data_IF_368638347295
#
_entry.id   IF_368638347295
#
_cell.length_a   1.000
_cell.length_b   1.000
_cell.length_c   1.000
_cell.angle_alpha   90.00
_cell.angle_beta   90.00
_cell.angle_gamma   90.00
#
_symmetry.space_group_name_H-M   'P 1'
#
loop_
_entity.id
_entity.type
_entity.pdbx_description
1 polymer ?
#
# COMPACT_ATOMS: atom_id res chain seq x y z
N UNK A 1 11.43 61.60 44.28
CA UNK A 1 9.58 60.40 44.17
C UNK A 1 9.57 60.47 42.68
N UNK A 2 10.54 59.31 42.06
CA UNK A 2 10.82 57.72 42.55
C UNK A 2 8.96 57.81 42.14
N UNK A 3 8.84 56.66 40.71
CA UNK A 3 7.69 55.85 41.03
C UNK A 3 6.99 56.12 39.63
N UNK A 4 7.68 55.96 38.53
CA UNK A 4 7.09 55.18 36.95
C UNK A 4 7.73 53.60 36.83
N UNK A 5 6.37 53.69 37.21
CA UNK A 5 6.47 52.23 36.62
C UNK A 5 7.08 51.41 35.49
N UNK A 6 7.35 50.39 35.88
CA UNK A 6 8.92 49.10 35.46
C UNK A 6 7.55 48.21 34.40
N UNK A 7 5.97 48.40 34.47
CA UNK A 7 5.53 47.39 33.71
C UNK A 7 4.79 47.26 32.55
N UNK A 8 6.11 48.32 32.07
CA UNK A 8 5.00 47.76 30.42
C UNK A 8 6.17 47.24 29.42
N UNK A 9 7.39 46.61 29.88
CA UNK A 9 8.16 46.08 29.26
C UNK A 9 7.95 44.49 29.11
N UNK A 10 7.07 43.90 29.97
CA UNK A 10 7.23 42.29 29.96
C UNK A 10 5.95 41.91 28.52
N UNK A 11 4.88 43.24 28.36
CA UNK A 11 3.82 43.08 27.46
C UNK A 11 4.44 43.01 26.01
N UNK A 12 5.21 44.06 25.86
CA UNK A 12 5.73 44.14 24.42
C UNK A 12 7.16 43.23 23.84
N UNK A 13 7.28 42.11 24.17
CA UNK A 13 8.40 41.30 23.98
C UNK A 13 7.86 40.64 23.24
N UNK A 14 6.16 39.90 23.56
CA UNK A 14 5.13 39.61 22.42
C UNK A 14 4.86 40.34 21.10
N UNK A 15 5.96 40.75 20.92
CA UNK A 15 5.91 41.59 19.13
C UNK A 15 5.43 40.61 17.99
N UNK A 16 4.00 40.86 17.81
CA UNK A 16 4.10 40.71 16.68
C UNK A 16 4.54 40.26 15.80
N UNK A 17 4.65 38.58 16.15
CA UNK A 17 5.36 37.40 15.51
C UNK A 17 4.06 37.58 13.46
N UNK A 18 5.35 38.17 12.82
CA UNK A 18 4.71 37.78 11.51
C UNK A 18 3.83 36.54 11.57
N UNK A 19 2.37 36.63 10.40
CA UNK A 19 1.72 35.45 10.41
C UNK A 19 2.62 34.00 9.48
N UNK A 20 3.45 34.96 8.71
CA UNK A 20 4.63 33.98 7.62
C UNK A 20 5.33 33.17 8.73
N UNK A 21 5.99 34.04 9.30
CA UNK A 21 6.77 33.22 10.62
C UNK A 21 5.94 32.07 11.53
N UNK A 22 5.16 32.45 11.37
CA UNK A 22 3.94 31.64 12.39
C UNK A 22 3.86 30.30 11.64
N UNK A 23 2.95 31.09 10.31
CA UNK A 23 2.47 29.58 9.80
C UNK A 23 4.01 28.36 9.57
N UNK A 24 5.43 29.04 8.92
CA UNK A 24 6.60 28.27 8.55
C UNK A 24 6.74 27.68 9.81
N UNK A 25 6.68 28.01 11.43
CA UNK A 25 6.65 27.65 12.21
C UNK A 25 5.60 25.96 12.44
N UNK A 26 4.50 26.32 12.39
CA UNK A 26 3.32 25.27 11.98
C UNK A 26 3.77 23.96 11.41
N UNK A 27 3.88 24.54 9.96
CA UNK A 27 4.41 23.23 8.89
C UNK A 27 5.60 22.69 9.33
N UNK A 28 6.76 23.58 10.13
CA UNK A 28 7.66 22.63 10.53
C UNK A 28 7.42 21.84 11.70
N UNK A 29 6.72 22.40 12.72
CA UNK A 29 5.95 21.79 14.00
C UNK A 29 5.53 20.33 12.97
N UNK A 30 4.44 20.50 12.53
CA UNK A 30 4.03 19.40 11.16
C UNK A 30 4.98 18.12 10.74
N UNK A 31 6.39 18.96 10.70
CA UNK A 31 7.34 18.07 9.90
C UNK A 31 7.91 17.03 10.40
N UNK A 32 8.31 18.06 11.79
CA UNK A 32 8.81 16.95 13.14
C UNK A 32 7.92 16.12 13.56
N UNK A 33 6.90 16.32 13.94
CA UNK A 33 5.68 15.29 14.61
C UNK A 33 5.60 16.16 16.03
N UNK A 34 5.28 17.28 16.22
CA UNK A 34 5.54 18.11 17.08
C UNK A 34 4.24 18.34 17.38
N UNK A 35 3.85 17.38 17.73
CA UNK A 35 1.72 17.75 17.93
C UNK A 35 1.59 18.57 19.71
N UNK A 36 2.16 19.11 20.18
CA UNK A 36 2.28 19.86 21.37
C UNK A 36 2.15 21.17 20.74
N UNK A 37 3.05 21.60 20.10
CA UNK A 37 3.74 22.67 19.63
C UNK A 37 2.67 23.30 18.61
N UNK A 38 2.44 22.25 17.51
CA UNK A 38 0.84 22.68 16.78
C UNK A 38 -0.18 22.81 17.30
N UNK A 39 -0.56 22.07 18.34
CA UNK A 39 -1.70 22.98 19.36
C UNK A 39 -1.89 23.95 20.08
N UNK A 40 -0.28 24.32 20.19
CA UNK A 40 -0.62 25.47 21.18
C UNK A 40 -0.46 26.41 20.18
N UNK A 41 0.41 26.44 18.63
CA UNK A 41 0.22 27.42 17.67
C UNK A 41 -1.30 27.71 17.19
N UNK A 42 -1.89 26.60 16.87
CA UNK A 42 -2.87 26.78 16.26
C UNK A 42 -4.23 27.37 17.51
N UNK A 43 -3.77 27.38 19.28
CA UNK A 43 -4.72 27.86 19.56
C UNK A 43 -4.26 29.33 19.94
N UNK A 44 -3.29 29.84 19.75
CA UNK A 44 -3.19 30.86 20.16
C UNK A 44 -2.28 31.94 18.97
N UNK A 45 -2.11 31.49 17.40
CA UNK A 45 -2.08 32.06 16.67
C UNK A 45 -2.96 32.05 15.00
N UNK A 46 -3.11 32.79 14.59
CA UNK A 46 -3.69 32.77 12.92
C UNK A 46 -3.54 32.12 12.18
N UNK A 47 -3.18 31.19 11.73
CA UNK A 47 -2.62 29.90 10.85
C UNK A 47 -3.99 30.12 9.55
N UNK A 48 -3.39 30.35 8.43
CA UNK A 48 -3.69 30.38 7.27
C UNK A 48 -4.08 28.93 6.60
N UNK A 49 -4.97 28.68 5.83
CA UNK A 49 -5.31 27.77 4.87
C UNK A 49 -4.33 27.23 4.53
N UNK A 50 -3.47 27.48 3.67
CA UNK A 50 -2.50 27.30 3.13
C UNK A 50 -1.23 26.51 3.74
N UNK A 51 -0.70 26.97 4.96
CA UNK A 51 -0.03 26.25 6.14
C UNK A 51 -0.99 24.89 6.62
N UNK A 52 -1.96 25.16 6.77
CA UNK A 52 -2.54 24.44 7.71
C UNK A 52 -3.06 23.00 6.58
N UNK A 53 -2.89 23.34 4.96
CA UNK A 53 -2.92 21.99 3.68
C UNK A 53 -1.41 21.89 3.84
N UNK A 54 -0.39 22.41 3.77
CA UNK A 54 1.26 22.67 3.97
C UNK A 54 1.37 21.38 5.00
N UNK A 55 1.26 21.61 6.13
CA UNK A 55 1.34 20.74 7.12
C UNK A 55 0.76 19.78 7.32
N UNK A 56 -0.68 19.35 6.91
CA UNK A 56 -0.91 17.88 6.47
C UNK A 56 -0.51 17.25 5.30
N UNK A 57 0.06 17.95 4.41
CA UNK A 57 0.70 17.37 2.87
C UNK A 57 2.37 16.24 3.38
N UNK A 58 2.49 17.21 5.05
CA UNK A 58 3.91 17.23 5.38
C UNK A 58 4.18 16.13 6.61
N UNK A 59 2.71 15.73 7.14
CA UNK A 59 2.94 15.59 8.37
C UNK A 59 2.75 13.94 8.02
N UNK A 60 3.89 13.03 8.91
CA UNK A 60 4.23 11.72 8.62
C UNK A 60 2.93 10.81 10.04
N UNK A 61 2.60 11.77 10.65
CA UNK A 61 1.84 11.14 12.16
C UNK A 61 0.61 11.35 11.40
N UNK A 62 -0.08 10.20 11.95
CA UNK A 62 -1.91 9.74 11.71
C UNK A 62 -2.15 10.33 12.83
N UNK A 63 -1.22 10.90 13.86
CA UNK A 63 -2.36 11.82 15.36
C UNK A 63 -2.23 13.09 14.80
N UNK A 64 -1.56 13.35 14.34
CA UNK A 64 -1.41 15.11 13.30
C UNK A 64 -2.52 15.40 12.50
N UNK A 65 -2.26 14.09 11.70
CA UNK A 65 -3.40 14.33 10.62
C UNK A 65 -4.85 14.77 10.83
N UNK A 66 -4.94 13.26 11.91
CA UNK A 66 -6.07 13.48 12.47
C UNK A 66 -6.76 14.81 13.40
N UNK A 67 -5.54 15.46 13.92
CA UNK A 67 -5.76 16.80 14.53
C UNK A 67 -6.57 17.51 13.57
N UNK A 68 -5.85 17.92 12.29
CA UNK A 68 -5.22 18.60 11.16
C UNK A 68 -7.52 18.47 10.30
N UNK A 69 -7.39 17.24 10.48
CA UNK A 69 -8.92 17.05 9.73
C UNK A 69 -10.01 17.25 10.61
N UNK A 70 -9.82 17.12 11.78
CA UNK A 70 -10.87 17.40 12.93
C UNK A 70 -10.99 18.82 12.86
N UNK A 71 -10.14 19.45 13.08
CA UNK A 71 -9.94 20.99 13.53
C UNK A 71 -10.36 22.47 12.25
N UNK A 72 -9.86 21.76 10.68
CA UNK A 72 -9.19 22.05 9.63
C UNK A 72 -10.45 21.73 8.44
N UNK A 73 -10.28 22.46 7.67
CA UNK A 73 -10.93 22.26 6.12
C UNK A 73 -9.94 22.19 5.75
N UNK A 74 -10.08 20.58 5.06
CA UNK A 74 -8.31 20.29 4.48
C UNK A 74 -9.02 20.38 2.94
N UNK A 75 -7.83 20.71 1.79
CA UNK A 75 -8.25 20.72 0.23
C UNK A 75 -8.39 19.89 -0.03
N UNK A 76 -8.93 19.11 -0.86
CA UNK A 76 -9.03 17.81 -1.48
C UNK A 76 -7.46 17.56 -1.94
N UNK A 77 -7.12 18.82 -2.89
CA UNK A 77 -5.19 18.49 -3.18
C UNK A 77 -4.65 18.33 -2.40
N UNK A 78 -4.97 18.96 -1.22
CA UNK A 78 -3.51 18.29 0.40
C UNK A 78 -4.12 16.75 0.55
N UNK A 79 -5.44 16.30 0.35
CA UNK A 79 -5.67 14.64 0.86
C UNK A 79 -4.92 13.69 -0.59
N UNK A 80 -5.22 14.50 -1.62
CA UNK A 80 -4.66 13.88 -2.68
C UNK A 80 -3.56 13.52 -2.73
N UNK A 81 -2.72 14.87 -2.12
CA UNK A 81 -1.13 14.54 -2.27
C UNK A 81 -0.50 13.80 -1.04
N UNK A 82 -0.81 13.77 -0.10
CA UNK A 82 -0.69 13.51 0.98
C UNK A 82 -0.92 11.55 0.57
N UNK A 83 -2.14 11.23 -0.17
CA UNK A 83 -2.36 9.53 -0.74
C UNK A 83 -1.49 9.42 -1.44
N UNK A 84 -1.01 10.11 -2.38
CA UNK A 84 0.30 10.32 -3.19
C UNK A 84 1.23 9.62 -2.69
N UNK A 85 1.86 10.65 -1.54
CA UNK A 85 2.88 10.38 -0.88
C UNK A 85 3.24 8.67 -0.60
N UNK A 86 1.83 8.73 0.31
CA UNK A 86 1.89 7.24 1.33
C UNK A 86 2.05 6.13 0.79
N UNK A 87 1.76 6.22 -0.65
CA UNK A 87 1.11 5.14 -1.85
C UNK A 87 2.41 4.71 -2.34
N UNK A 88 3.44 5.85 -3.08
CA UNK A 88 4.11 5.96 -3.84
C UNK A 88 5.82 5.43 -3.17
N UNK A 89 6.24 5.83 -2.02
CA UNK A 89 7.20 5.86 -1.48
C UNK A 89 7.87 5.01 -0.83
N UNK A 90 8.43 4.29 -0.59
CA UNK A 90 9.12 3.78 0.60
C UNK A 90 10.35 4.68 0.85
N UNK A 91 11.26 5.42 0.33
CA UNK A 91 12.19 6.32 0.34
C UNK A 91 12.27 7.84 0.62
N UNK A 92 10.95 8.58 0.28
CA UNK A 92 10.76 9.50 0.83
C UNK A 92 11.00 9.89 2.38
N UNK A 93 10.06 8.83 3.13
CA UNK A 93 10.14 9.17 4.77
C UNK A 93 11.26 9.13 5.23
N UNK A 94 12.56 7.74 4.38
CA UNK A 94 13.50 7.29 5.21
C UNK A 94 15.02 8.24 5.54
N UNK A 95 14.60 9.80 5.10
CA UNK A 95 15.96 10.58 5.18
C UNK A 95 15.94 11.23 6.28
N UNK A 96 15.17 11.21 7.45
CA UNK A 96 15.47 11.80 8.58
C UNK A 96 15.63 10.34 9.49
N UNK A 97 17.21 10.35 10.12
CA UNK A 97 17.66 9.69 10.69
C UNK A 97 17.18 9.73 12.09
N UNK A 98 16.97 7.93 12.45
CA UNK A 98 17.11 7.81 14.09
C UNK A 98 15.76 6.79 14.20
N UNK A 99 16.12 5.45 14.57
CA UNK A 99 15.34 4.11 15.06
C UNK A 99 13.57 4.12 15.28
N UNK A 100 13.00 4.79 14.07
CA UNK A 100 11.09 5.20 14.74
C UNK A 100 10.63 4.22 13.35
N UNK A 101 11.71 3.40 12.20
CA UNK A 101 11.24 2.76 11.34
C UNK A 101 9.52 1.90 11.55
N UNK A 102 9.66 1.04 12.73
CA UNK A 102 8.00 0.80 12.85
C UNK A 102 7.13 1.27 12.43
N UNK A 103 6.80 2.65 13.56
CA UNK A 103 5.83 3.48 13.97
C UNK A 103 5.60 4.33 12.84
N UNK A 104 6.47 4.15 11.77
CA UNK A 104 6.17 5.27 10.60
C UNK A 104 5.87 4.39 9.45
N UNK A 105 5.55 2.64 10.10
CA UNK A 105 4.78 2.19 8.38
C UNK A 105 3.52 1.19 9.19
N UNK A 106 3.23 1.90 10.30
CA UNK A 106 2.27 1.70 11.07
C UNK A 106 1.03 3.15 10.78
N UNK A 107 1.92 4.23 11.04
CA UNK A 107 1.48 5.42 10.66
C UNK A 107 0.69 5.61 9.36
N UNK A 108 2.03 5.16 8.25
CA UNK A 108 1.55 5.29 7.00
C UNK A 108 0.48 4.14 6.26
N UNK A 109 0.39 3.32 7.05
CA UNK A 109 -1.25 2.55 6.81
C UNK A 109 -2.25 2.53 7.27
N UNK A 110 -2.37 3.50 8.88
CA UNK A 110 -3.65 4.54 8.90
C UNK A 110 -3.68 5.29 8.21
N UNK A 111 -3.09 6.05 7.60
CA UNK A 111 -3.08 7.41 6.94
C UNK A 111 -3.60 6.78 5.75
N UNK A 112 -3.23 5.70 4.97
CA UNK A 112 -3.75 5.27 3.67
C UNK A 112 -5.38 4.81 4.41
N UNK A 113 -5.51 3.78 5.05
CA UNK A 113 -7.09 3.79 5.76
C UNK A 113 -7.64 4.87 5.99
N UNK A 114 -7.60 5.73 6.53
CA UNK A 114 -7.67 6.97 6.56
C UNK A 114 -8.32 7.64 5.65
N UNK A 115 -7.48 8.26 4.80
CA UNK A 115 -7.67 8.83 3.50
C UNK A 115 -8.55 7.87 2.59
N UNK A 116 -8.25 6.41 2.56
CA UNK A 116 -9.75 5.95 1.90
C UNK A 116 -11.06 6.03 2.28
N UNK A 117 -11.40 6.26 3.75
CA UNK A 117 -12.60 6.15 4.36
C UNK A 117 -13.05 7.12 4.41
N UNK A 118 -12.20 8.55 4.25
CA UNK A 118 -13.14 9.68 3.90
C UNK A 118 -14.15 9.54 2.67
N UNK A 119 -13.97 8.71 1.94
CA UNK A 119 -14.37 8.99 0.43
C UNK A 119 -14.09 9.75 -0.60
N UNK A 120 -13.01 10.88 0.02
CA UNK A 120 -12.31 11.73 -0.78
C UNK A 120 -11.43 11.65 -2.22
N UNK A 121 -10.96 10.45 -1.44
CA UNK A 121 -9.67 9.98 -2.82
C UNK A 121 -10.59 9.01 -3.70
N UNK A 122 -10.21 9.57 -5.13
CA UNK A 122 -11.06 9.11 -6.27
C UNK A 122 -10.74 7.30 -6.05
N UNK A 123 -11.69 6.63 -6.57
CA UNK A 123 -11.42 5.14 -7.15
C UNK A 123 -10.32 4.69 -8.20
N UNK A 124 -10.16 5.60 -9.01
CA UNK A 124 -8.93 5.63 -10.00
C UNK A 124 -7.65 5.61 -9.89
N UNK A 125 -7.46 7.09 -8.47
CA UNK A 125 -6.04 6.79 -7.99
C UNK A 125 -5.94 5.74 -6.81
N UNK A 126 -7.28 4.83 -6.13
CA UNK A 126 -6.74 3.93 -5.19
C UNK A 126 -6.34 2.98 -6.31
N UNK A 127 -7.16 2.13 -7.22
CA UNK A 127 -6.40 1.30 -8.27
C UNK A 127 -5.16 1.44 -8.61
N UNK A 128 -4.78 2.80 -8.95
CA UNK A 128 -3.44 2.83 -9.37
C UNK A 128 -2.28 2.54 -8.57
N UNK A 129 -2.70 3.29 -7.14
CA UNK A 129 -1.89 2.78 -6.09
C UNK A 129 -1.78 1.25 -5.60
N UNK A 130 -2.84 0.66 -5.68
CA UNK A 130 -3.18 -0.41 -5.66
C UNK A 130 -1.94 -1.44 -7.04
N UNK A 131 -2.44 -1.51 -8.18
CA UNK A 131 -1.34 -1.73 -8.99
C UNK A 131 0.34 -1.45 -8.76
N UNK A 132 0.50 -0.44 -8.32
CA UNK A 132 1.92 0.26 -7.94
C UNK A 132 2.13 -0.47 -6.67
N UNK A 133 1.29 -0.42 -5.64
CA UNK A 133 2.04 -1.55 -4.68
C UNK A 133 2.19 -2.78 -5.04
N UNK A 134 1.18 -3.60 -5.76
CA UNK A 134 1.97 -4.36 -6.20
C UNK A 134 3.38 -4.58 -7.20
N UNK A 135 3.47 -3.59 -7.57
CA UNK A 135 4.55 -3.85 -8.76
C UNK A 135 5.70 -3.81 -7.37
N UNK A 136 5.56 -3.44 -7.02
CA UNK A 136 6.68 -2.91 -6.24
C UNK A 136 6.74 -4.07 -4.56
N UNK A 137 6.28 -4.91 -4.69
CA UNK A 137 5.92 -5.76 -3.42
C UNK A 137 5.82 -5.40 -2.10
N UNK A 138 4.65 -3.89 -2.44
CA UNK A 138 4.44 -3.25 -1.28
C UNK A 138 3.28 -4.07 -0.45
N UNK A 139 3.25 -5.14 0.23
CA UNK A 139 2.22 -6.20 0.60
C UNK A 139 1.12 -5.43 1.86
N UNK A 140 1.67 -4.70 2.85
CA UNK A 140 1.24 -3.84 3.67
C UNK A 140 0.41 -2.94 3.38
N UNK A 141 0.78 -2.04 1.95
CA UNK A 141 0.01 -1.17 1.53
C UNK A 141 -0.82 -1.22 0.26
N UNK A 142 -0.72 -2.63 -0.23
CA UNK A 142 -1.70 -3.37 -1.06
C UNK A 142 -3.21 -3.53 -0.06
N UNK A 143 -2.42 -4.52 1.37
CA UNK A 143 -3.80 -5.24 2.42
C UNK A 143 -4.37 -3.23 2.25
N UNK A 144 -3.67 -2.72 3.26
CA UNK A 144 -4.57 -1.49 3.23
C UNK A 144 -5.18 -0.75 2.13
N UNK A 145 -4.74 -0.70 1.67
CA UNK A 145 -5.76 -0.68 0.01
C UNK A 145 -6.88 -1.16 -0.39
N UNK A 146 -6.09 -2.70 -0.24
CA UNK A 146 -7.49 -3.85 -0.30
C UNK A 146 -8.97 -3.69 0.48
N UNK A 147 -8.35 -3.44 1.76
CA UNK A 147 -9.48 -2.83 2.93
C UNK A 147 -10.30 -1.86 2.54
N UNK A 148 -9.87 -0.99 2.04
CA UNK A 148 -10.60 0.57 1.33
C UNK A 148 -11.62 0.26 0.39
N UNK A 149 -12.67 0.85 0.46
CA UNK A 149 -13.33 0.66 -0.50
C UNK A 149 -13.74 -0.05 -1.91
N UNK A 150 -14.05 -1.27 -2.57
CA UNK A 150 -14.74 -1.23 -3.94
C UNK A 150 -13.96 -1.24 -4.92
N UNK A 151 -11.95 -1.82 -4.68
CA UNK A 151 -11.41 -2.22 -5.87
C UNK A 151 -12.08 -2.39 -7.10
N UNK A 152 -11.61 -2.23 -7.99
CA UNK A 152 -12.34 -2.81 -9.53
C UNK A 152 -11.57 -3.95 -9.40
N UNK A 153 -12.53 -5.08 -9.93
CA UNK A 153 -12.55 -6.42 -10.32
C UNK A 153 -10.73 -6.43 -11.33
N UNK A 154 -11.26 -5.70 -12.44
CA UNK A 154 -9.78 -5.23 -12.88
C UNK A 154 -8.67 -4.99 -12.91
N UNK A 155 -8.55 -3.48 -11.73
CA UNK A 155 -7.34 -3.54 -10.72
C UNK A 155 -6.76 -4.98 -9.89
N UNK A 156 -7.48 -5.55 -9.36
CA UNK A 156 -6.92 -6.61 -8.77
C UNK A 156 -6.43 -7.83 -9.79
N UNK A 157 -7.05 -7.82 -11.32
CA UNK A 157 -6.39 -8.70 -12.27
C UNK A 157 -5.28 -8.15 -12.69
N UNK A 158 -5.17 -7.03 -12.52
CA UNK A 158 -3.43 -6.61 -13.26
C UNK A 158 -2.68 -7.14 -11.70
N UNK A 159 -2.80 -6.37 -10.84
CA UNK A 159 -2.15 -6.95 -9.71
C UNK A 159 -1.87 -8.76 -9.80
N UNK A 160 -2.72 -9.60 -9.78
CA UNK A 160 -2.63 -10.79 -9.70
C UNK A 160 -1.82 -11.22 -11.00
N UNK A 161 -1.63 -10.84 -12.44
CA UNK A 161 -1.35 -10.76 -13.93
C UNK A 161 0.48 -10.80 -13.75
N UNK A 162 0.41 -9.75 -12.74
CA UNK A 162 2.31 -9.05 -12.94
C UNK A 162 3.13 -9.62 -12.04
N UNK A 163 2.98 -10.12 -11.13
CA UNK A 163 3.77 -10.46 -9.67
C UNK A 163 4.32 -12.01 -9.14
N UNK A 164 5.36 -11.93 -9.29
CA UNK A 164 5.83 -13.42 -8.41
C UNK A 164 5.97 -13.40 -7.20
N UNK A 165 4.95 -12.74 -6.02
CA UNK A 165 5.19 -13.01 -4.57
C UNK A 165 4.08 -13.48 -4.26
N UNK A 166 3.74 -14.77 -3.81
CA UNK A 166 2.88 -15.49 -3.15
C UNK A 166 1.72 -14.29 -2.32
N UNK A 167 2.51 -13.80 -1.53
CA UNK A 167 2.48 -12.96 -0.21
C UNK A 167 1.06 -11.71 -1.18
N UNK A 168 1.10 -11.43 -1.81
CA UNK A 168 0.78 -10.80 -3.08
C UNK A 168 -0.93 -11.29 -3.33
N UNK A 169 -0.86 -13.21 -3.68
CA UNK A 169 -1.85 -14.06 -4.12
C UNK A 169 -2.49 -14.14 -2.65
N UNK A 170 -2.37 -13.92 -1.89
CA UNK A 170 -3.07 -14.55 -0.23
C UNK A 170 -3.56 -13.10 0.01
N UNK A 171 -3.24 -11.79 0.42
CA UNK A 171 -3.96 -10.77 -0.01
C UNK A 171 -5.56 -10.73 -0.78
N UNK A 172 -5.02 -10.80 -2.14
CA UNK A 172 -5.95 -11.06 -3.37
C UNK A 172 -7.13 -12.16 -3.19
N UNK A 173 -6.93 -13.21 -2.76
CA UNK A 173 -7.84 -13.93 -2.74
C UNK A 173 -8.16 -14.37 -1.88
N UNK A 174 -8.66 -13.05 -0.63
CA UNK A 174 -9.59 -13.36 0.61
C UNK A 174 -10.97 -12.75 0.10
N UNK A 175 -10.84 -12.25 -1.05
CA UNK A 175 -12.36 -11.26 -1.90
C UNK A 175 -12.76 -12.27 -2.46
N UNK A 176 -14.06 -12.91 -2.02
CA UNK A 176 -15.19 -13.65 -3.07
C UNK A 176 -15.66 -12.58 -4.38
N UNK A 177 -15.12 -13.17 -5.65
CA UNK A 177 -15.33 -12.30 -6.80
C UNK A 177 -13.93 -12.88 -7.99
N UNK A 178 -13.42 -13.30 -7.47
CA UNK A 178 -11.84 -13.94 -8.99
C UNK A 178 -13.22 -14.62 -9.72
N UNK A 179 -13.09 -14.60 -10.97
CA UNK A 179 -13.75 -15.50 -11.45
C UNK A 179 -12.36 -16.74 -12.30
N UNK A 180 -13.32 -17.78 -12.17
CA UNK A 180 -12.70 -19.09 -12.91
C UNK A 180 -11.26 -18.37 -14.03
N UNK A 181 -11.91 -18.13 -14.80
CA UNK A 181 -11.11 -17.50 -15.73
C UNK A 181 -10.10 -16.58 -15.66
N UNK A 182 -9.92 -15.46 -14.89
CA UNK A 182 -8.70 -14.82 -13.83
C UNK A 182 -7.87 -15.84 -13.75
N UNK A 183 -8.45 -16.65 -12.91
CA UNK A 183 -7.52 -17.48 -12.05
C UNK A 183 -6.66 -18.38 -13.00
N UNK A 184 -7.41 -18.81 -13.86
CA UNK A 184 -6.70 -19.73 -14.86
C UNK A 184 -5.39 -18.76 -15.69
N UNK A 185 -5.68 -17.70 -15.75
CA UNK A 185 -4.66 -16.57 -16.50
C UNK A 185 -3.94 -16.24 -15.69
N UNK A 186 -4.08 -16.39 -14.41
CA UNK A 186 -3.20 -15.85 -13.15
C UNK A 186 -1.66 -17.28 -13.24
N UNK A 187 -2.96 -18.41 -13.37
CA UNK A 187 -1.98 -19.48 -13.12
C UNK A 187 -1.22 -19.73 -14.22
N UNK A 188 -1.97 -19.58 -15.45
CA UNK A 188 -1.30 -19.86 -16.48
C UNK A 188 0.39 -18.97 -17.05
N UNK A 189 0.11 -17.36 -16.56
CA UNK A 189 1.20 -16.63 -16.48
C UNK A 189 2.39 -17.09 -15.29
N UNK A 190 1.73 -17.29 -13.73
CA UNK A 190 2.94 -17.82 -12.69
C UNK A 190 3.44 -19.05 -13.31
N UNK A 191 2.65 -20.21 -14.23
CA UNK A 191 3.80 -21.17 -14.86
C UNK A 191 4.66 -21.17 -15.63
N UNK A 192 4.56 -19.90 -16.43
CA UNK A 192 4.78 -19.82 -17.78
C UNK A 192 6.46 -18.45 -17.13
N UNK A 193 6.48 -18.10 -15.68
CA UNK A 193 7.32 -17.70 -14.99
C UNK A 193 7.96 -18.36 -14.34
N UNK A 194 7.65 -19.36 -14.25
CA UNK A 194 8.00 -20.83 -13.02
C UNK A 194 7.81 -20.28 -11.75
N UNK A 195 6.90 -19.53 -11.21
CA UNK A 195 6.52 -19.16 -9.85
C UNK A 195 6.11 -19.99 -9.54
N UNK A 196 6.71 -21.47 -8.54
CA UNK A 196 6.52 -22.36 -7.52
C UNK A 196 5.02 -21.64 -6.67
N UNK A 197 5.53 -20.52 -5.75
CA UNK A 197 4.82 -20.03 -4.63
C UNK A 197 3.75 -19.53 -5.23
N UNK A 198 3.45 -18.84 -6.68
CA UNK A 198 1.96 -18.23 -6.68
C UNK A 198 1.30 -19.68 -7.07
N UNK A 199 1.61 -20.12 -8.04
CA UNK A 199 0.90 -21.85 -8.49
C UNK A 199 0.54 -22.21 -6.97
N UNK A 200 1.32 -22.40 -6.14
CA UNK A 200 0.94 -23.11 -5.12
C UNK A 200 -0.43 -22.28 -4.16
N UNK A 201 -0.04 -21.20 -4.13
CA UNK A 201 -1.08 -20.38 -3.41
C UNK A 201 -2.43 -20.55 -4.29
N UNK A 202 -2.58 -20.52 -5.41
CA UNK A 202 -3.54 -20.76 -6.33
C UNK A 202 -4.48 -21.81 -6.18
N UNK A 203 -3.81 -22.31 -5.97
CA UNK A 203 -4.27 -23.92 -6.17
C UNK A 203 -4.62 -24.21 -4.58
N UNK A 204 -4.19 -23.79 -4.05
CA UNK A 204 -4.53 -23.77 -2.45
C UNK A 204 -5.55 -23.07 -1.74
N UNK A 205 -6.25 -22.26 -2.68
CA UNK A 205 -7.34 -21.54 -2.03
C UNK A 205 -8.88 -21.61 -3.04
N UNK A 206 -8.69 -22.78 -4.05
CA UNK A 206 -9.83 -22.61 -4.91
C UNK A 206 -9.98 -23.84 -5.82
N UNK A 207 -11.22 -24.29 -5.98
CA UNK A 207 -11.38 -25.62 -6.64
C UNK A 207 -11.23 -25.32 -8.23
N UNK A 208 -10.34 -25.53 -8.60
CA UNK A 208 -9.62 -25.50 -9.88
C UNK A 208 -9.96 -26.53 -10.48
N UNK A 209 -11.04 -26.28 -12.22
CA UNK A 209 -10.98 -27.17 -12.84
C UNK A 209 -9.87 -28.68 -13.58
N UNK A 210 -10.02 -29.51 -12.95
CA UNK A 210 -9.24 -30.46 -13.32
C UNK A 210 -8.40 -30.39 -15.03
N UNK A 211 -9.41 -30.27 -15.87
CA UNK A 211 -9.05 -29.80 -17.00
C UNK A 211 -7.80 -28.61 -17.27
N UNK A 212 -7.99 -27.82 -16.72
CA UNK A 212 -7.24 -26.58 -16.90
C UNK A 212 -6.01 -26.41 -16.47
N UNK A 213 -5.69 -27.51 -14.91
CA UNK A 213 -4.90 -28.04 -14.64
C UNK A 213 -3.82 -28.59 -15.63
N UNK A 214 -4.59 -29.97 -16.11
CA UNK A 214 -3.95 -30.79 -16.74
C UNK A 214 -3.13 -29.88 -18.08
N UNK A 215 -4.02 -28.98 -18.68
CA UNK A 215 -3.49 -28.13 -19.70
C UNK A 215 -2.06 -27.23 -19.39
N UNK A 216 -1.89 -26.77 -18.51
CA UNK A 216 -1.10 -26.31 -17.72
C UNK A 216 0.26 -27.12 -17.37
N UNK A 217 0.18 -28.16 -17.17
CA UNK A 217 1.56 -29.08 -16.88
C UNK A 217 2.10 -29.65 -18.28
N UNK A 218 0.74 -29.53 -18.88
CA UNK A 218 1.56 -30.23 -20.74
C UNK A 218 1.98 -29.39 -21.09
N UNK A 219 1.77 -28.04 -21.12
CA UNK A 219 2.70 -26.73 -21.67
C UNK A 219 3.73 -26.68 -21.34
N UNK A 220 3.53 -26.61 -19.98
CA UNK A 220 5.15 -26.72 -19.19
C UNK A 220 5.84 -27.73 -19.36
N UNK A 221 5.80 -28.70 -19.47
CA UNK A 221 6.05 -29.89 -19.87
C UNK A 221 7.29 -30.27 -21.21
N UNK A 222 6.41 -29.24 -22.00
CA UNK A 222 6.48 -29.61 -23.18
C UNK A 222 7.62 -28.36 -23.36
N UNK A 223 7.55 -27.18 -22.76
CA UNK A 223 8.28 -25.68 -23.40
C UNK A 223 9.63 -26.10 -22.11
N UNK A 224 9.62 -27.33 -21.52
CA UNK A 224 10.87 -27.30 -20.59
C UNK A 224 11.02 -26.06 -19.90
N UNK A 225 9.81 -26.18 -19.05
CA UNK A 225 9.51 -25.51 -17.78
C UNK A 225 9.82 -26.04 -16.43
N UNK A 226 9.39 -25.09 -15.33
CA UNK A 226 10.21 -25.39 -14.22
C UNK A 226 10.03 -26.82 -13.59
N UNK A 227 10.48 -27.58 -13.34
CA UNK A 227 10.61 -28.83 -12.73
C UNK A 227 10.03 -29.40 -11.34
N UNK A 228 10.29 -28.08 -10.79
CA UNK A 228 9.36 -27.85 -9.40
C UNK A 228 8.42 -27.29 -9.10
N UNK A 229 7.88 -26.35 -10.97
CA UNK A 229 6.69 -26.20 -10.82
C UNK A 229 5.60 -27.46 -11.14
N UNK A 230 6.03 -28.50 -11.91
CA UNK A 230 5.57 -29.23 -12.45
C UNK A 230 5.34 -30.52 -11.46
N UNK A 231 6.85 -30.39 -10.34
CA UNK A 231 5.93 -31.16 -8.91
C UNK A 231 4.75 -30.59 -8.09
N UNK A 232 4.87 -29.58 -8.16
CA UNK A 232 4.35 -28.57 -6.90
C UNK A 232 2.87 -28.76 -7.85
N UNK A 233 2.36 -28.79 -8.86
CA UNK A 233 1.36 -29.43 -9.45
C UNK A 233 0.89 -30.60 -9.11
N UNK A 234 1.88 -31.69 -9.45
CA UNK A 234 1.40 -32.89 -10.02
C UNK A 234 1.28 -33.69 -7.84
N UNK A 235 1.93 -33.20 -7.26
CA UNK A 235 1.74 -33.45 -5.91
C UNK A 235 0.51 -33.51 -5.00
N UNK A 236 -0.27 -32.91 -5.85
CA UNK A 236 -1.57 -32.03 -5.49
C UNK A 236 -2.85 -33.46 -5.50
N UNK A 237 -2.51 -34.08 -6.19
CA UNK A 237 -4.07 -35.02 -6.98
C UNK A 237 -4.91 -34.53 -7.59
N UNK A 238 -4.95 -33.34 -8.27
CA UNK A 238 -5.73 -32.31 -8.79
C UNK A 238 -5.84 -33.25 -10.26
N UNK A 239 -4.92 -33.90 -10.45
CA UNK A 239 -5.08 -34.47 -11.99
C UNK A 239 -5.30 -36.27 -12.10
N UNK A 240 -7.26 -36.44 -12.56
CA UNK A 240 -6.91 -37.76 -12.72
C UNK A 240 -6.16 -37.62 -13.93
N UNK A 241 -4.77 -38.63 -13.60
CA UNK A 241 -3.59 -38.68 -14.91
C UNK A 241 -3.96 -39.82 -15.67
N UNK A 242 -4.14 -39.01 -17.03
CA UNK A 242 -4.39 -39.86 -18.16
C UNK A 242 -3.20 -40.38 -17.97
N UNK A 243 -2.67 -41.65 -18.24
CA UNK A 243 -1.22 -42.17 -18.83
C UNK A 243 -0.41 -41.84 -19.40
N UNK A 244 -0.89 -40.46 -20.53
CA UNK A 244 -0.03 -39.91 -21.34
C UNK A 244 0.35 -38.24 -20.77
N UNK A 245 -0.58 -38.13 -19.68
CA UNK A 245 0.14 -37.21 -18.74
C UNK A 245 1.17 -37.81 -17.80
N UNK A 246 1.26 -38.98 -16.98
CA UNK A 246 2.25 -39.87 -16.64
C UNK A 246 3.72 -39.94 -17.21
N UNK A 247 3.53 -40.32 -18.16
CA UNK A 247 4.20 -40.29 -19.63
C UNK A 247 4.98 -38.80 -19.60
N UNK A 248 4.89 -38.01 -20.07
CA UNK A 248 5.03 -36.34 -20.02
C UNK A 248 5.86 -36.07 -19.12
N UNK A 249 5.51 -36.17 -17.72
CA UNK A 249 5.67 -35.91 -16.43
C UNK A 249 7.25 -36.52 -16.00
N UNK A 250 7.58 -38.01 -16.27
CA UNK A 250 8.24 -38.57 -16.21
C UNK A 250 9.48 -38.23 -17.49
N UNK A 251 8.87 -38.06 -18.68
CA UNK A 251 10.28 -37.68 -19.56
C UNK A 251 10.85 -36.75 -18.90
N UNK A 252 9.85 -35.60 -18.35
CA UNK A 252 10.16 -34.19 -18.04
C UNK A 252 11.30 -34.02 -17.32
N UNK A 253 11.09 -35.31 -15.83
CA UNK A 253 11.82 -35.50 -14.79
C UNK A 253 13.15 -35.99 -15.10
N UNK A 254 13.21 -37.10 -16.16
CA UNK A 254 14.02 -38.08 -16.73
C UNK A 254 15.26 -36.54 -17.43
N UNK A 255 14.60 -35.73 -18.38
CA UNK A 255 15.74 -35.10 -19.39
C UNK A 255 16.73 -34.13 -18.43
N UNK A 256 16.25 -33.70 -16.97
CA UNK A 256 17.42 -33.22 -16.32
C UNK A 256 18.14 -33.79 -15.29
N UNK A 257 17.57 -35.03 -14.99
CA UNK A 257 18.95 -36.10 -13.98
C UNK A 257 20.02 -36.36 -15.31
#
# INVERSE_FOLDING_TARGET
MMGLSDDNLSDRCTQQVSSDVTGYGFVEAARFEKLDAMKFLYKHRRIYPHSINKAFELTGSLMILNFLFEKAEISLDAMTEVFKHVTESREVWLKSHDTTSFRRSEDRIGIIKFLCNTGCIPSGMIDTAFVRAATNGYVNVMAALHDAQGLNTMTINKALIYHDHASIVNVLSTKPGLSTKMIARALETAASRGNVGVVKALCGKQQLPSELLAKIVEEEAMDGGSTRLIEALYDRQYLYVDPIADGLVNAALLRIS
#
